data_IF_933254923738
#
_entry.id   IF_933254923738
#
_cell.length_a   1.000
_cell.length_b   1.000
_cell.length_c   1.000
_cell.angle_alpha   90.00
_cell.angle_beta   90.00
_cell.angle_gamma   90.00
#
_symmetry.space_group_name_H-M   'P 1'
#
loop_
_entity.id
_entity.type
_entity.pdbx_description
1 polymer ?
#
# COMPACT_ATOMS: atom_id res chain seq x y z
N UNK A 1 11.29 13.74 -4.42
CA UNK A 1 12.13 12.09 -4.00
C UNK A 1 11.48 12.24 -2.56
N UNK A 2 11.22 10.99 -1.87
CA UNK A 2 11.42 10.32 -0.26
C UNK A 2 13.03 10.29 0.15
N UNK A 3 13.50 10.78 0.64
CA UNK A 3 14.97 10.86 1.09
C UNK A 3 15.08 9.62 2.81
N UNK A 4 14.47 10.26 3.46
CA UNK A 4 14.20 9.79 5.00
C UNK A 4 13.19 7.79 4.59
N UNK A 5 12.60 7.72 3.93
CA UNK A 5 11.54 6.17 3.49
C UNK A 5 11.60 6.53 2.22
N UNK A 6 12.50 6.15 1.33
CA UNK A 6 12.59 6.07 -0.23
C UNK A 6 11.46 4.31 -0.36
N UNK A 7 11.32 4.24 -1.57
CA UNK A 7 10.55 3.57 -1.80
C UNK A 7 10.93 2.80 -3.61
N UNK A 8 10.26 1.82 -4.08
CA UNK A 8 10.67 1.49 -5.39
C UNK A 8 9.66 1.93 -5.85
N UNK A 9 9.47 2.81 -6.96
CA UNK A 9 8.23 3.52 -7.87
C UNK A 9 7.93 1.79 -8.90
N UNK A 10 6.10 1.98 -8.71
CA UNK A 10 5.81 1.01 -9.85
C UNK A 10 5.57 2.64 -11.33
N UNK A 11 5.78 1.69 -12.40
CA UNK A 11 5.87 2.28 -13.61
C UNK A 11 4.75 1.98 -14.26
N UNK A 12 3.92 2.19 -14.14
CA UNK A 12 1.96 2.06 -15.26
C UNK A 12 2.41 2.72 -16.43
N UNK A 13 3.11 3.92 -16.48
CA UNK A 13 3.24 4.56 -18.06
C UNK A 13 4.12 3.42 -18.95
N UNK A 14 5.33 2.80 -18.31
CA UNK A 14 6.26 1.87 -18.81
C UNK A 14 5.76 0.73 -19.63
N UNK A 15 5.05 0.06 -19.03
CA UNK A 15 4.34 -1.18 -19.59
C UNK A 15 2.90 -1.48 -18.60
N UNK A 16 2.49 -2.26 -19.08
CA UNK A 16 0.69 -2.54 -18.85
C UNK A 16 1.49 -3.66 -17.51
N UNK A 17 2.19 -4.72 -17.60
CA UNK A 17 3.02 -5.39 -17.10
C UNK A 17 3.04 -4.27 -15.17
N UNK A 18 3.46 -3.53 -15.46
CA UNK A 18 3.44 -2.45 -14.42
C UNK A 18 2.16 -1.76 -13.85
N UNK A 19 1.06 -2.27 -14.05
CA UNK A 19 0.07 -1.47 -13.41
C UNK A 19 -0.42 -2.73 -12.34
N UNK A 20 -0.93 -2.06 -11.62
CA UNK A 20 -1.50 -2.28 -9.77
C UNK A 20 -1.45 -4.11 -9.98
N UNK A 21 -2.13 -4.56 -10.46
CA UNK A 21 -3.36 -6.03 -10.53
C UNK A 21 -2.20 -6.72 -11.38
N UNK A 22 -1.51 -6.43 -12.70
CA UNK A 22 -1.18 -6.79 -13.40
C UNK A 22 0.41 -7.20 -12.96
N UNK A 23 0.97 -6.40 -12.09
CA UNK A 23 2.15 -6.90 -11.66
C UNK A 23 2.42 -7.86 -11.12
N UNK A 24 1.41 -7.66 -9.60
CA UNK A 24 1.42 -9.07 -8.71
C UNK A 24 0.38 -10.12 -8.98
N UNK A 25 0.51 -10.23 -10.79
CA UNK A 25 -0.08 -11.37 -11.88
C UNK A 25 0.75 -12.14 -13.27
N UNK A 26 2.07 -11.36 -12.66
CA UNK A 26 2.84 -11.57 -13.85
C UNK A 26 3.35 -12.86 -14.10
N UNK A 27 3.22 -13.19 -13.60
CA UNK A 27 3.76 -15.42 -12.90
C UNK A 27 2.78 -16.07 -13.95
N UNK A 28 1.46 -15.67 -13.88
CA UNK A 28 -0.07 -16.05 -14.37
C UNK A 28 -0.01 -15.64 -15.34
N UNK A 29 1.10 -14.41 -16.36
CA UNK A 29 0.62 -13.83 -17.43
C UNK A 29 0.07 -14.16 -18.41
N UNK A 30 0.42 -15.22 -18.62
CA UNK A 30 0.13 -15.89 -19.93
C UNK A 30 -1.25 -17.07 -19.92
N UNK A 31 -1.63 -17.12 -18.74
CA UNK A 31 -3.03 -17.83 -18.34
C UNK A 31 -4.08 -16.79 -18.43
N UNK A 32 -4.06 -15.64 -18.43
CA UNK A 32 -4.97 -14.78 -18.19
C UNK A 32 -5.50 -13.61 -19.60
N UNK A 33 -6.42 -12.97 -19.03
CA UNK A 33 -6.60 -12.12 -20.30
C UNK A 33 -7.41 -10.94 -20.01
N UNK A 34 -7.12 -9.93 -20.51
CA UNK A 34 -8.24 -8.32 -19.60
C UNK A 34 -9.68 -8.93 -20.30
N UNK A 35 -10.35 -8.49 -18.95
CA UNK A 35 -12.02 -8.82 -18.84
C UNK A 35 -12.38 -7.68 -20.32
N UNK A 36 -13.51 -8.45 -20.99
CA UNK A 36 -14.35 -7.31 -21.80
C UNK A 36 -14.90 -6.40 -20.90
N UNK A 37 -15.68 -6.61 -20.03
CA UNK A 37 -16.26 -5.91 -19.66
C UNK A 37 -15.86 -5.75 -17.94
N UNK A 38 -15.58 -4.46 -17.30
CA UNK A 38 -15.22 -3.73 -16.17
C UNK A 38 -13.72 -4.17 -16.09
N UNK A 39 -13.00 -3.63 -14.76
CA UNK A 39 -11.84 -3.65 -14.59
C UNK A 39 -10.98 -4.98 -14.04
N UNK A 40 -9.89 -5.72 -14.35
CA UNK A 40 -9.63 -6.89 -14.40
C UNK A 40 -8.95 -8.02 -15.28
N UNK A 41 -9.10 -8.94 -14.93
CA UNK A 41 -8.49 -10.49 -15.65
C UNK A 41 -9.29 -11.15 -15.21
N UNK A 42 -9.31 -12.22 -16.16
CA UNK A 42 -10.22 -13.46 -17.00
C UNK A 42 -9.05 -14.51 -17.06
N UNK A 43 -8.93 -15.28 -15.85
CA UNK A 43 -8.44 -16.66 -16.49
C UNK A 43 -8.79 -17.42 -18.13
N UNK A 44 -8.46 -17.62 -19.05
CA UNK A 44 -8.57 -18.01 -20.14
C UNK A 44 -8.74 -19.46 -20.16
N UNK A 45 -9.78 -20.03 -21.02
CA UNK A 45 -10.49 -21.16 -20.64
C UNK A 45 -9.65 -22.60 -21.27
N UNK A 46 -9.71 -23.25 -20.01
CA UNK A 46 -9.16 -24.52 -19.76
C UNK A 46 -7.70 -24.38 -19.22
N UNK A 47 -7.48 -23.08 -18.85
CA UNK A 47 -6.24 -22.84 -18.10
C UNK A 47 -6.27 -22.82 -16.34
N UNK A 48 -7.27 -23.10 -15.62
CA UNK A 48 -6.98 -23.18 -14.03
C UNK A 48 -6.80 -23.53 -13.37
N UNK A 49 -6.28 -24.92 -14.14
CA UNK A 49 -5.77 -26.15 -13.17
C UNK A 49 -3.98 -25.68 -13.43
N UNK A 50 -3.97 -24.85 -14.41
CA UNK A 50 -1.91 -24.64 -14.42
C UNK A 50 -2.10 -23.42 -13.69
N UNK A 51 -2.79 -22.12 -13.68
CA UNK A 51 -3.01 -21.45 -13.15
C UNK A 51 -2.82 -21.42 -11.63
N UNK A 52 -3.59 -22.31 -11.05
CA UNK A 52 -3.57 -22.68 -9.69
C UNK A 52 -2.00 -23.39 -9.04
N UNK A 53 -1.59 -24.44 -9.88
CA UNK A 53 -0.45 -25.09 -10.23
C UNK A 53 0.71 -24.12 -9.94
N UNK A 54 0.78 -23.15 -11.14
CA UNK A 54 1.57 -21.82 -10.52
C UNK A 54 1.19 -20.81 -9.32
N UNK A 55 0.43 -20.31 -9.20
CA UNK A 55 0.22 -19.60 -7.41
C UNK A 55 0.68 -20.57 -6.69
N UNK A 56 0.13 -21.85 -6.20
CA UNK A 56 0.75 -22.69 -5.26
C UNK A 56 2.12 -22.90 -5.34
N UNK A 57 3.11 -23.02 -6.27
CA UNK A 57 4.75 -22.98 -6.27
C UNK A 57 4.95 -21.66 -6.42
N UNK A 58 4.36 -20.50 -6.22
CA UNK A 58 5.04 -18.98 -6.48
C UNK A 58 5.89 -19.08 -5.25
N UNK A 59 7.27 -18.62 -6.44
CA UNK A 59 8.32 -17.63 -5.13
C UNK A 59 8.09 -16.71 -5.22
N UNK A 60 7.15 -15.86 -5.47
CA UNK A 60 6.96 -14.57 -5.31
C UNK A 60 7.64 -13.35 -6.12
N UNK A 61 8.54 -14.11 -7.13
CA UNK A 61 9.57 -13.28 -7.86
C UNK A 61 8.62 -12.19 -8.37
N UNK A 62 9.57 -10.99 -8.51
CA UNK A 62 9.38 -9.82 -9.18
C UNK A 62 10.31 -9.91 -10.61
N UNK A 63 10.07 -9.57 -11.92
CA UNK A 63 11.41 -9.17 -12.34
C UNK A 63 11.86 -8.14 -13.25
N UNK A 64 12.30 -8.26 -14.07
CA UNK A 64 12.52 -6.36 -14.95
C UNK A 64 11.23 -6.52 -15.79
N UNK A 65 10.81 -7.08 -16.15
CA UNK A 65 9.95 -7.51 -17.16
C UNK A 65 8.35 -6.64 -16.41
N UNK A 66 8.08 -6.76 -15.15
CA UNK A 66 6.88 -6.63 -14.55
C UNK A 66 7.20 -5.45 -12.85
N UNK A 67 8.39 -5.22 -12.84
CA UNK A 67 9.13 -4.55 -11.80
C UNK A 67 10.42 -3.71 -11.85
N UNK A 68 10.94 -3.25 -13.40
CA UNK A 68 12.04 -2.44 -13.98
C UNK A 68 11.76 -1.46 -12.49
N UNK A 69 11.15 -0.94 -12.30
CA UNK A 69 11.27 0.48 -10.59
C UNK A 69 12.04 -0.30 -9.56
N UNK A 70 11.79 -1.68 -8.85
CA UNK A 70 12.56 -2.46 -7.61
C UNK A 70 13.50 -2.51 -8.22
N UNK A 71 14.18 -2.96 -9.37
CA UNK A 71 15.60 -3.34 -9.98
C UNK A 71 16.20 -1.98 -9.97
N UNK A 72 15.72 -0.96 -10.45
CA UNK A 72 16.74 0.49 -10.29
C UNK A 72 16.71 1.07 -8.77
N UNK A 73 15.55 0.61 -8.25
CA UNK A 73 15.93 1.06 -6.55
C UNK A 73 16.95 0.60 -5.71
N UNK A 74 16.76 -0.89 -6.14
CA UNK A 74 17.76 -2.08 -5.98
C UNK A 74 18.83 -1.62 -6.02
N UNK A 75 19.50 -0.98 -7.20
CA UNK A 75 21.20 -0.82 -7.70
C UNK A 75 21.12 0.94 -7.20
N UNK A 76 20.29 1.83 -7.02
CA UNK A 76 20.09 2.77 -6.24
C UNK A 76 20.50 2.87 -4.63
N UNK A 77 19.95 1.74 -3.93
CA UNK A 77 20.61 2.06 -2.63
C UNK A 77 21.93 1.25 -2.28
N UNK A 78 22.19 -0.04 -3.57
CA UNK A 78 23.69 -0.48 -3.35
C UNK A 78 24.44 0.89 -3.97
N UNK A 79 23.90 1.80 -4.76
CA UNK A 79 25.36 2.78 -5.08
C UNK A 79 25.08 3.57 -3.49
N UNK A 80 24.64 3.79 -2.79
CA UNK A 80 24.66 4.77 -1.57
C UNK A 80 23.97 6.03 -2.28
N UNK A 81 22.73 6.08 -3.05
CA UNK A 81 22.11 6.81 -3.28
C UNK A 81 21.45 7.80 -2.05
N UNK A 82 20.53 6.89 -1.86
CA UNK A 82 19.64 7.23 -0.26
C UNK A 82 20.52 7.10 1.19
N UNK A 83 21.49 7.95 1.19
CA UNK A 83 22.33 7.95 2.45
C UNK A 83 21.45 8.43 3.73
N UNK A 84 20.64 9.20 3.28
CA UNK A 84 19.87 9.73 4.75
C UNK A 84 19.16 9.35 5.09
N UNK A 85 18.60 7.58 4.03
CA UNK A 85 17.43 6.92 4.27
C UNK A 85 17.67 6.16 5.82
N UNK A 86 16.28 6.30 6.38
CA UNK A 86 16.32 5.58 7.49
C UNK A 86 15.43 4.06 7.77
N UNK A 87 14.30 3.88 6.74
CA UNK A 87 14.00 2.73 6.17
C UNK A 87 13.76 2.53 4.90
N UNK A 88 13.77 1.92 4.48
CA UNK A 88 13.28 1.63 2.85
C UNK A 88 11.83 1.03 2.64
N UNK A 89 11.07 1.34 2.18
CA UNK A 89 9.63 0.94 1.63
C UNK A 89 9.34 -0.03 0.48
N UNK A 90 8.91 -1.17 0.69
CA UNK A 90 8.30 -2.39 -0.45
C UNK A 90 7.04 -1.82 -0.35
N UNK A 91 5.78 -2.55 -1.54
CA UNK A 91 4.15 -2.54 -1.72
C UNK A 91 4.31 -3.35 -2.23
N UNK A 92 2.73 -4.09 -2.28
CA UNK A 92 2.10 -4.91 -3.18
C UNK A 92 0.54 -4.85 -2.78
N UNK A 93 -0.26 -5.55 -3.63
CA UNK A 93 -1.36 -5.58 -3.54
C UNK A 93 -1.65 -6.49 -2.86
N UNK A 94 -2.81 -6.56 -2.12
CA UNK A 94 -3.30 -7.71 -0.98
C UNK A 94 -4.06 -8.23 -1.69
N UNK A 95 -4.51 -9.92 -1.02
CA UNK A 95 -5.32 -10.60 -1.14
C UNK A 95 -6.57 -10.66 -1.65
N UNK A 96 -7.52 -9.73 -0.77
CA UNK A 96 -8.66 -9.35 -1.07
C UNK A 96 -8.68 -8.83 -2.48
N UNK A 97 -8.12 -7.38 -2.87
CA UNK A 97 -7.98 -6.74 -4.00
C UNK A 97 -7.53 -7.47 -5.32
N UNK A 98 -6.21 -8.44 -4.83
CA UNK A 98 -6.33 -9.31 -6.40
C UNK A 98 -7.00 -10.32 -6.53
N UNK A 99 -7.70 -10.72 -5.43
CA UNK A 99 -9.00 -11.82 -6.24
C UNK A 99 -10.26 -11.27 -6.31
N UNK A 100 -10.27 -10.08 -5.60
CA UNK A 100 -11.47 -8.94 -6.44
C UNK A 100 -11.53 -8.99 -8.00
N UNK A 101 -10.48 -8.31 -8.67
CA UNK A 101 -9.97 -8.29 -9.81
C UNK A 101 -9.53 -9.66 -10.76
N UNK A 102 -9.41 -10.55 -10.22
CA UNK A 102 -8.97 -11.80 -10.85
C UNK A 102 -10.70 -12.58 -10.89
N UNK A 103 -10.81 -13.20 -12.09
CA UNK A 103 -12.43 -13.84 -12.57
C UNK A 103 -11.69 -15.46 -13.64
N UNK A 104 -12.91 -16.32 -12.66
CA UNK A 104 -13.35 -17.73 -13.64
C UNK A 104 -14.62 -17.59 -14.09
N UNK A 105 -14.77 -18.01 -14.94
CA UNK A 105 -16.12 -17.94 -15.88
C UNK A 105 -17.04 -16.89 -15.57
N UNK A 106 -17.05 -15.67 -15.11
CA UNK A 106 -17.58 -14.33 -14.56
C UNK A 106 -17.84 -14.53 -13.67
N UNK A 107 -16.90 -14.95 -12.57
CA UNK A 107 -16.81 -15.00 -11.01
C UNK A 107 -15.68 -14.58 -10.81
N UNK A 108 -15.61 -13.30 -9.47
CA UNK A 108 -14.22 -13.21 -8.97
C UNK A 108 -14.03 -14.30 -8.22
N UNK A 109 -12.60 -14.02 -7.65
CA UNK A 109 -11.67 -15.17 -7.15
C UNK A 109 -12.46 -15.24 -5.26
N UNK A 110 -12.61 -14.13 -4.87
CA UNK A 110 -13.31 -14.18 -3.70
C UNK A 110 -15.05 -15.04 -4.03
N UNK A 111 -15.32 -15.19 -4.39
CA UNK A 111 -16.60 -15.98 -4.65
C UNK A 111 -16.04 -17.67 -4.68
N UNK A 112 -14.66 -18.03 -4.16
CA UNK A 112 -14.30 -19.42 -4.55
C UNK A 112 -13.16 -19.20 -3.65
N UNK A 113 -13.28 -19.93 -1.95
CA UNK A 113 -12.27 -20.47 -1.26
C UNK A 113 -11.15 -20.46 -1.42
N UNK A 114 -11.00 -21.60 -2.38
CA UNK A 114 -10.00 -22.54 -2.73
C UNK A 114 -8.99 -21.65 -3.84
N UNK A 115 -9.81 -20.38 -4.57
CA UNK A 115 -9.26 -19.80 -5.41
C UNK A 115 -8.61 -18.90 -4.86
N UNK A 116 -9.23 -17.94 -3.31
CA UNK A 116 -8.83 -17.21 -2.67
C UNK A 116 -7.60 -17.38 -2.11
N UNK A 117 -7.40 -18.55 -1.81
CA UNK A 117 -6.44 -18.94 -0.80
C UNK A 117 -4.90 -19.26 -2.03
N UNK A 118 -5.09 -19.41 -3.40
CA UNK A 118 -3.96 -19.71 -3.91
C UNK A 118 -3.27 -18.56 -4.17
N UNK A 119 -4.39 -16.85 -3.95
CA UNK A 119 -3.84 -16.00 -4.79
C UNK A 119 -2.87 -15.31 -2.91
N UNK A 120 -4.01 -15.93 -2.03
CA UNK A 120 -3.16 -15.18 -0.48
C UNK A 120 -1.79 -15.83 0.03
N UNK A 121 -1.74 -17.10 -0.78
CA UNK A 121 -0.19 -17.73 -0.45
C UNK A 121 0.63 -16.87 -1.54
N UNK A 122 0.27 -16.49 -3.06
CA UNK A 122 0.97 -16.14 -3.91
C UNK A 122 1.58 -14.61 -3.40
N UNK A 123 0.63 -13.85 -2.74
CA UNK A 123 0.62 -12.24 -2.35
C UNK A 123 1.51 -12.61 -1.03
N UNK A 124 1.46 -13.35 -0.49
CA UNK A 124 2.53 -13.55 1.07
C UNK A 124 3.50 -13.82 0.39
N UNK A 125 4.16 -15.15 -0.60
CA UNK A 125 5.11 -14.77 -1.45
C UNK A 125 5.67 -13.65 -1.96
N UNK A 126 4.94 -12.89 -2.70
CA UNK A 126 5.38 -11.56 -2.78
C UNK A 126 5.85 -10.54 -1.91
N UNK A 127 5.64 -10.23 -1.02
CA UNK A 127 5.76 -9.73 0.38
C UNK A 127 6.97 -10.31 0.83
N UNK A 128 7.67 -11.59 0.96
CA UNK A 128 8.22 -12.01 1.33
C UNK A 128 9.38 -11.65 0.41
N UNK A 129 9.70 -12.11 -1.40
CA UNK A 129 10.33 -12.04 -1.96
C UNK A 129 10.68 -10.29 -1.86
N UNK A 130 10.43 -9.61 -1.82
CA UNK A 130 10.37 -8.02 -1.30
C UNK A 130 11.43 -7.93 -0.35
N UNK A 131 10.79 -8.18 0.93
CA UNK A 131 11.83 -7.96 2.02
C UNK A 131 12.77 -8.39 1.76
N UNK A 132 13.21 -9.57 1.66
CA UNK A 132 14.04 -10.24 1.26
C UNK A 132 15.61 -9.57 0.20
N UNK A 133 15.26 -9.01 -0.28
CA UNK A 133 16.10 -7.87 -1.13
C UNK A 133 16.38 -6.62 -0.33
N UNK A 134 15.11 -6.09 -0.03
CA UNK A 134 15.06 -4.70 0.64
C UNK A 134 15.72 -4.78 1.87
N UNK A 135 16.03 -5.82 2.58
CA UNK A 135 16.85 -5.85 3.72
C UNK A 135 18.27 -5.98 3.43
N UNK A 136 18.44 -6.00 1.93
CA UNK A 136 20.12 -5.96 1.49
C UNK A 136 20.79 -4.38 2.19
N UNK A 137 19.87 -3.13 2.22
CA UNK A 137 20.37 -1.97 2.57
C UNK A 137 20.38 -1.55 3.98
N UNK A 138 20.12 -2.75 4.64
CA UNK A 138 21.07 -2.59 6.36
C UNK A 138 19.76 -1.97 7.02
N UNK A 139 18.86 -1.18 6.74
CA UNK A 139 17.94 -0.42 7.00
C UNK A 139 16.60 -1.03 7.43
N UNK A 140 16.19 -0.81 8.24
CA UNK A 140 14.38 -0.91 8.47
C UNK A 140 13.82 -1.37 7.69
N UNK A 141 13.00 -2.39 6.92
CA UNK A 141 11.74 -2.48 5.65
C UNK A 141 10.82 -2.31 6.25
N UNK A 142 9.82 -1.52 5.51
CA UNK A 142 8.46 -0.86 5.73
C UNK A 142 7.57 -1.64 4.43
N UNK A 143 6.62 -2.91 4.70
CA UNK A 143 6.37 -3.27 3.70
C UNK A 143 4.60 -3.12 3.79
N UNK A 144 4.06 -2.75 2.27
CA UNK A 144 2.75 -2.11 2.90
C UNK A 144 1.99 -3.08 1.71
N UNK A 145 1.09 -3.75 2.46
CA UNK A 145 -0.23 -4.30 1.56
C UNK A 145 -1.34 -3.68 1.23
N UNK A 146 -1.70 -3.18 -0.13
CA UNK A 146 -2.77 -2.18 -0.50
C UNK A 146 -3.66 -3.07 -0.61
N UNK A 147 -4.92 -2.76 -0.29
CA UNK A 147 -6.33 -3.21 0.07
C UNK A 147 -7.27 -2.06 -0.67
N UNK A 148 -7.63 -1.60 -1.98
CA UNK A 148 -8.83 -0.77 -1.83
C UNK A 148 -9.93 -1.73 -1.72
N UNK A 149 -9.86 -2.72 -1.88
CA UNK A 149 -10.62 -3.56 -2.11
C UNK A 149 -11.45 -3.92 -0.88
N UNK A 150 -10.42 -3.75 -0.13
CA UNK A 150 -11.15 -4.03 1.55
C UNK A 150 -12.25 -3.90 2.02
N UNK A 151 -13.08 -2.55 1.37
CA UNK A 151 -14.63 -2.17 1.85
C UNK A 151 -15.29 -2.14 0.51
N UNK A 152 -14.90 -3.14 -0.74
CA UNK A 152 -16.12 -3.07 -1.53
C UNK A 152 -17.25 -4.28 -0.82
N UNK A 153 -18.38 -3.75 -1.20
CA UNK A 153 -19.60 -4.57 -1.46
C UNK A 153 -19.37 -5.49 -1.34
N UNK A 154 -19.22 -6.91 -1.13
CA UNK A 154 -19.34 -8.11 -1.60
C UNK A 154 -20.52 -8.88 -2.04
N UNK A 155 -21.15 -9.33 -2.87
CA UNK A 155 -22.86 -9.85 -2.62
C UNK A 155 -22.51 -10.65 -1.64
N UNK A 156 -23.74 -10.79 -0.56
CA UNK A 156 -23.92 -11.74 -0.03
C UNK A 156 -24.01 -13.14 -0.27
N UNK A 157 -23.85 -13.68 -1.68
CA UNK A 157 -24.01 -14.88 -2.05
C UNK A 157 -22.48 -15.41 -2.63
N UNK A 158 -21.21 -14.44 -2.01
CA UNK A 158 -20.04 -14.73 -1.83
C UNK A 158 -19.29 -15.81 -0.76
N UNK A 159 -18.87 -16.83 -1.83
CA UNK A 159 -18.86 -18.04 -0.40
C UNK A 159 -17.27 -17.22 0.21
N UNK A 160 -16.84 -16.58 -0.10
CA UNK A 160 -15.61 -16.22 0.97
C UNK A 160 -16.27 -14.41 2.13
N UNK A 161 -16.75 -15.37 3.47
CA UNK A 161 -17.14 -14.23 4.35
C UNK A 161 -15.75 -13.53 4.98
N UNK A 162 -16.28 -12.41 5.33
CA UNK A 162 -15.38 -11.31 5.45
C UNK A 162 -14.36 -11.20 6.42
N UNK A 163 -14.62 -12.42 7.73
CA UNK A 163 -13.77 -12.98 8.71
C UNK A 163 -12.21 -13.62 8.23
N UNK A 164 -12.90 -14.36 7.12
CA UNK A 164 -11.94 -15.32 6.06
C UNK A 164 -10.93 -14.64 5.29
N UNK A 165 -11.45 -13.10 4.93
CA UNK A 165 -10.84 -12.27 3.95
C UNK A 165 -9.84 -11.62 4.98
N UNK A 166 -10.24 -11.23 5.89
CA UNK A 166 -9.11 -10.15 7.16
C UNK A 166 -8.72 -11.36 8.19
N UNK A 167 -8.88 -12.73 7.86
CA UNK A 167 -7.82 -13.38 8.71
C UNK A 167 -6.84 -13.64 7.53
N UNK A 168 -6.76 -14.08 6.48
CA UNK A 168 -5.84 -13.90 5.29
C UNK A 168 -5.09 -12.98 5.66
N UNK A 169 -5.67 -11.87 5.07
CA UNK A 169 -4.70 -10.50 5.05
C UNK A 169 -4.28 -9.47 6.47
N UNK A 170 -4.36 -10.59 7.84
CA UNK A 170 -3.53 -10.33 8.83
C UNK A 170 -2.71 -11.45 8.74
N UNK A 171 -2.84 -12.65 8.28
CA UNK A 171 -1.77 -13.99 7.81
C UNK A 171 -0.96 -13.46 6.90
N UNK A 172 -1.00 -12.36 6.18
CA UNK A 172 -0.42 -11.90 4.77
C UNK A 172 0.92 -10.44 5.84
N UNK A 173 0.09 -9.76 6.72
CA UNK A 173 0.84 -8.68 7.24
C UNK A 173 1.72 -9.75 8.30
N UNK A 174 1.27 -10.76 9.36
CA UNK A 174 2.65 -11.13 9.98
C UNK A 174 3.76 -12.22 9.14
N UNK A 175 3.99 -12.94 8.24
CA UNK A 175 4.25 -12.86 7.53
C UNK A 175 5.92 -12.45 6.86
N UNK A 176 5.16 -10.71 7.09
CA UNK A 176 6.14 -9.36 6.62
C UNK A 176 7.15 -9.49 8.36
N UNK A 177 6.03 -9.54 9.04
CA UNK A 177 6.91 -9.50 10.70
C UNK A 177 7.87 -10.32 11.15
N UNK A 178 7.01 -11.77 11.04
CA UNK A 178 8.31 -12.95 11.06
C UNK A 178 9.54 -12.74 9.92
N UNK A 179 9.10 -12.24 8.90
CA UNK A 179 10.49 -11.96 8.11
C UNK A 179 11.05 -10.35 8.43
N UNK A 180 10.66 -9.77 9.75
CA UNK A 180 11.82 -8.68 10.50
C UNK A 180 10.92 -7.06 9.86
N UNK A 181 9.81 -7.57 8.57
CA UNK A 181 9.76 -5.99 8.25
C UNK A 181 8.40 -5.73 9.14
N UNK A 182 8.07 -4.26 9.44
CA UNK A 182 7.31 -3.38 9.71
C UNK A 182 5.64 -4.21 8.61
N UNK A 183 4.83 -3.72 9.23
CA UNK A 183 3.71 -4.58 8.05
C UNK A 183 2.74 -3.05 8.25
N UNK A 184 2.99 -2.90 6.89
CA UNK A 184 1.78 -1.66 6.63
C UNK A 184 0.36 -2.19 6.14
N UNK A 185 -0.63 -1.54 5.76
CA UNK A 185 -1.39 -1.63 5.76
C UNK A 185 -2.26 -0.20 4.75
N UNK A 186 -2.56 -0.42 3.92
CA UNK A 186 -3.59 1.19 2.91
C UNK A 186 -4.51 0.47 2.30
N UNK A 187 -5.45 1.36 2.51
CA UNK A 187 -7.00 1.31 1.76
C UNK A 187 -7.05 3.17 2.07
N UNK A 188 -7.63 3.35 0.73
CA UNK A 188 -7.65 4.30 0.15
C UNK A 188 -9.70 4.34 0.16
N UNK A 189 -10.47 3.25 0.33
CA UNK A 189 -11.84 3.31 -0.01
C UNK A 189 -12.52 4.45 1.29
N UNK A 190 -13.73 4.78 1.48
CA UNK A 190 -14.52 5.24 2.62
C UNK A 190 -14.34 4.28 3.65
N UNK A 191 -14.66 4.53 5.07
CA UNK A 191 -14.79 3.94 6.15
C UNK A 191 -13.45 2.93 6.31
N UNK A 192 -12.50 2.61 6.31
CA UNK A 192 -11.89 1.72 6.16
C UNK A 192 -11.54 1.26 8.15
N UNK A 193 -11.32 2.22 8.76
CA UNK A 193 -10.48 2.04 10.11
C UNK A 193 -11.10 0.77 10.93
N UNK A 194 -11.89 0.29 10.84
CA UNK A 194 -12.85 -0.51 11.83
C UNK A 194 -12.07 -1.72 11.01
N UNK A 195 -12.14 -2.28 9.88
CA UNK A 195 -11.60 -3.28 9.04
C UNK A 195 -10.04 -3.20 9.13
N UNK A 196 -9.30 -2.14 8.69
CA UNK A 196 -8.33 -2.22 8.51
C UNK A 196 -7.82 -2.40 10.42
N UNK A 197 -8.14 -2.19 11.20
CA UNK A 197 -7.59 -2.02 12.66
C UNK A 197 -7.91 -3.71 13.07
N UNK A 198 -9.11 -4.62 12.68
CA UNK A 198 -9.11 -6.07 12.51
C UNK A 198 -7.99 -6.83 12.55
N UNK A 199 -7.00 -5.76 11.67
CA UNK A 199 -6.09 -7.13 10.74
C UNK A 199 -4.63 -6.19 11.34
N UNK A 200 -5.07 -5.27 12.51
CA UNK A 200 -3.72 -5.48 13.61
C UNK A 200 -2.35 -4.79 12.68
N UNK A 201 -2.18 -3.72 11.92
CA UNK A 201 -1.51 -3.92 10.96
C UNK A 201 -0.27 -2.93 12.28
N UNK A 202 0.94 -2.82 11.57
CA UNK A 202 1.93 -1.37 12.29
C UNK A 202 1.68 0.05 11.94
N UNK A 203 1.49 -0.05 10.93
CA UNK A 203 1.10 1.31 10.03
C UNK A 203 -0.06 0.81 9.21
N UNK A 204 -0.86 2.43 9.64
CA UNK A 204 -2.19 2.24 8.96
C UNK A 204 -1.52 3.48 7.60
N UNK A 205 -2.04 3.07 6.33
CA UNK A 205 -2.10 4.31 5.41
C UNK A 205 -3.81 4.33 4.86
N UNK A 206 -3.97 5.69 4.75
CA UNK A 206 -5.32 5.97 3.80
C UNK A 206 -5.04 7.19 3.34
N UNK A 207 -6.44 7.64 2.58
CA UNK A 207 -6.88 8.71 2.02
C UNK A 207 -7.21 10.03 2.89
N UNK A 208 -5.71 10.42 3.73
CA UNK A 208 -6.23 11.70 4.64
C UNK A 208 -6.32 13.18 3.99
N UNK A 209 -6.34 13.54 2.69
CA UNK A 209 -7.26 14.27 1.79
C UNK A 209 -8.87 14.24 2.36
N UNK A 210 -9.18 13.29 1.58
CA UNK A 210 -10.37 13.02 2.18
C UNK A 210 -11.26 12.94 3.36
N UNK A 211 -10.54 11.98 4.00
CA UNK A 211 -11.61 11.42 5.21
C UNK A 211 -10.50 11.89 6.78
N UNK A 212 -9.44 12.83 6.77
CA UNK A 212 -9.15 13.42 7.78
C UNK A 212 -9.99 13.26 9.10
N UNK A 213 -10.54 14.05 9.17
CA UNK A 213 -11.86 14.54 10.09
C UNK A 213 -12.73 13.55 10.40
N UNK A 214 -12.62 12.39 9.48
CA UNK A 214 -13.85 10.81 10.07
C UNK A 214 -12.69 10.50 10.85
N UNK A 215 -11.04 10.05 10.52
CA UNK A 215 -10.40 9.28 11.12
C UNK A 215 -10.07 9.70 12.68
N UNK A 216 -10.13 11.40 12.59
CA UNK A 216 -10.04 11.66 14.39
C UNK A 216 -11.45 11.95 14.87
N UNK A 217 -12.58 11.38 14.17
CA UNK A 217 -14.02 11.11 14.92
C UNK A 217 -13.66 9.67 14.75
N UNK A 218 -13.32 8.74 13.96
CA UNK A 218 -13.12 7.27 14.09
C UNK A 218 -12.58 7.06 15.77
N UNK A 219 -13.33 6.36 16.60
CA UNK A 219 -12.50 5.38 17.78
C UNK A 219 -11.60 4.21 17.63
N UNK A 220 -11.60 3.74 16.51
CA UNK A 220 -10.61 2.79 15.73
C UNK A 220 -9.28 3.16 15.66
N UNK A 221 -9.53 4.61 14.28
CA UNK A 221 -8.42 5.42 14.38
C UNK A 221 -7.24 5.74 15.91
N UNK A 222 -8.48 6.45 16.56
CA UNK A 222 -7.81 6.59 17.77
C UNK A 222 -6.88 5.76 18.34
N UNK A 223 -7.67 5.15 18.67
CA UNK A 223 -7.60 3.79 19.35
C UNK A 223 -6.11 3.35 18.59
N UNK A 224 -5.69 3.16 17.87
CA UNK A 224 -4.72 2.60 17.18
C UNK A 224 -3.76 3.39 17.37
N UNK A 225 -3.58 4.49 17.06
CA UNK A 225 -2.90 5.78 17.43
C UNK A 225 -2.40 5.82 19.06
N UNK A 226 -3.48 5.88 20.27
CA UNK A 226 -3.23 5.56 21.18
C UNK A 226 -2.42 4.43 21.62
N UNK A 227 -2.49 2.98 21.28
CA UNK A 227 -1.89 1.55 21.21
C UNK A 227 -0.57 1.67 20.79
N UNK A 228 0.20 2.76 20.18
CA UNK A 228 1.44 2.79 19.54
C UNK A 228 1.73 2.65 18.14
N UNK A 229 0.50 2.24 17.47
CA UNK A 229 0.39 2.54 15.98
C UNK A 229 0.88 3.45 15.67
N UNK A 230 1.00 3.65 13.76
CA UNK A 230 1.91 4.37 12.88
C UNK A 230 1.11 4.50 12.05
N UNK A 231 0.49 5.95 11.47
CA UNK A 231 -0.06 6.49 10.77
C UNK A 231 0.75 7.54 9.27
N UNK A 232 0.31 6.61 7.98
CA UNK A 232 0.71 6.97 7.16
C UNK A 232 -0.63 8.14 6.28
N UNK A 233 -0.49 9.34 7.04
CA UNK A 233 -1.30 10.81 6.30
C UNK A 233 -1.16 10.84 5.05
N UNK A 234 -1.93 9.76 4.09
CA UNK A 234 -1.85 10.30 2.41
C UNK A 234 -2.90 11.74 2.26
N UNK A 235 -2.24 12.91 2.95
CA UNK A 235 -2.65 14.30 2.68
C UNK A 235 -2.59 15.35 1.62
N UNK A 236 -1.20 14.79 1.11
CA UNK A 236 -0.69 15.50 -0.42
C UNK A 236 -1.81 15.02 -1.81
N UNK A 237 -2.73 15.94 -2.00
CA UNK A 237 -3.57 15.32 -3.48
C UNK A 237 -2.63 15.11 -4.18
N UNK A 238 -3.26 13.57 -5.22
CA UNK A 238 -2.59 13.69 -5.96
C UNK A 238 -3.26 14.30 -7.45
N UNK A 239 -2.59 15.60 -7.74
CA UNK A 239 -2.98 16.05 -8.60
C UNK A 239 -1.87 17.07 -9.01
N UNK A 240 -2.20 18.16 -10.08
CA UNK A 240 -0.97 18.65 -10.87
C UNK A 240 -1.21 20.43 -9.91
N UNK A 241 -0.78 21.19 -10.04
CA UNK A 241 -0.73 22.75 -9.81
C UNK A 241 -0.38 22.98 -8.40
N UNK A 242 0.26 21.72 -7.08
CA UNK A 242 0.03 22.18 -6.39
C UNK A 242 1.53 23.26 -5.42
N UNK A 243 1.24 23.86 -4.41
CA UNK A 243 2.37 24.68 -4.20
C UNK A 243 2.52 25.14 -2.46
N UNK A 244 3.35 26.10 -2.30
CA UNK A 244 3.81 26.17 -0.71
C UNK A 244 2.16 27.10 -0.14
N UNK A 245 1.75 27.27 -0.28
CA UNK A 245 0.47 27.72 0.45
C UNK A 245 -0.51 26.57 0.30
N UNK A 246 -0.45 25.82 -0.31
CA UNK A 246 -1.47 24.22 -0.04
C UNK A 246 -0.70 23.57 1.58
N UNK A 247 0.46 23.91 1.31
CA UNK A 247 1.60 23.23 2.39
C UNK A 247 0.91 23.16 4.05
N UNK A 248 0.73 24.94 3.89
CA UNK A 248 0.51 25.62 5.28
C UNK A 248 -1.24 25.29 5.38
N UNK A 249 -2.01 25.32 4.68
CA UNK A 249 -3.17 25.03 4.50
C UNK A 249 -3.51 23.54 5.09
N UNK A 250 -2.70 22.63 4.30
CA UNK A 250 -2.91 20.88 4.76
C UNK A 250 -2.34 21.10 5.93
N UNK A 251 -1.40 21.37 6.37
CA UNK A 251 -0.75 21.54 7.97
C UNK A 251 -2.22 22.36 8.90
N UNK A 252 -2.75 23.22 8.93
CA UNK A 252 -3.54 24.01 9.64
C UNK A 252 -5.03 23.13 9.55
N UNK A 253 -5.07 22.09 8.60
CA UNK A 253 -6.63 21.62 8.74
C UNK A 253 -6.17 19.94 9.73
N UNK A 254 -4.86 19.81 9.30
CA UNK A 254 -4.18 18.53 10.31
C UNK A 254 -4.42 18.81 11.64
N UNK A 255 -3.72 19.97 11.72
CA UNK A 255 -3.62 20.43 13.38
C UNK A 255 -4.65 20.78 13.96
N UNK A 256 -5.11 21.19 13.20
CA UNK A 256 -6.94 21.50 14.04
C UNK A 256 -7.93 20.24 14.10
N UNK A 257 -7.81 19.26 13.64
CA UNK A 257 -8.74 17.96 13.69
C UNK A 257 -8.08 17.15 14.25
N UNK A 258 -6.15 17.28 14.60
CA UNK A 258 -5.69 16.36 15.63
C UNK A 258 -6.25 17.37 17.07
N UNK A 259 -6.19 18.35 16.89
CA UNK A 259 -6.36 19.36 18.68
C UNK A 259 -7.76 19.34 19.02
N UNK A 260 -9.17 18.97 18.42
CA UNK A 260 -10.15 18.69 18.63
C UNK A 260 -10.22 17.65 19.24
N UNK A 261 -9.39 16.51 19.34
CA UNK A 261 -9.39 15.34 19.34
C UNK A 261 -8.35 14.79 20.71
N UNK A 262 -7.45 15.25 20.45
CA UNK A 262 -6.05 15.08 21.53
C UNK A 262 -5.05 15.72 21.67
N UNK A 263 -4.05 15.50 22.08
CA UNK A 263 -2.08 16.19 21.75
C UNK A 263 -2.24 15.75 20.61
N UNK A 264 -2.01 16.98 19.75
CA UNK A 264 -0.93 16.65 18.38
C UNK A 264 0.43 16.93 18.67
N UNK A 265 1.02 16.84 19.47
CA UNK A 265 2.55 16.40 19.37
C UNK A 265 2.51 14.27 19.79
N UNK A 266 1.41 14.16 19.90
CA UNK A 266 1.50 12.74 20.30
C UNK A 266 1.12 11.82 19.02
N UNK A 267 0.23 12.75 18.06
CA UNK A 267 -0.22 12.47 17.03
C UNK A 267 0.86 12.44 15.35
N UNK A 268 1.69 13.79 15.71
CA UNK A 268 3.10 14.26 15.34
C UNK A 268 4.00 12.97 15.15
N UNK A 269 4.68 12.44 16.32
CA UNK A 269 5.69 11.49 16.79
C UNK A 269 5.36 10.06 15.63
N UNK A 270 3.94 9.96 15.53
CA UNK A 270 3.43 8.88 15.13
C UNK A 270 3.07 9.21 13.67
N UNK A 271 3.47 10.01 12.96
CA UNK A 271 3.14 10.61 11.49
C UNK A 271 4.23 10.04 10.35
N UNK A 272 3.66 9.47 9.39
CA UNK A 272 4.44 9.66 7.84
C UNK A 272 3.10 10.65 7.41
N UNK A 273 4.38 11.39 6.42
CA UNK A 273 3.24 12.13 5.78
C UNK A 273 3.13 11.89 4.12
N UNK A 274 2.42 11.11 3.60
CA UNK A 274 2.48 10.88 2.06
C UNK A 274 1.32 11.75 0.77
N UNK A 275 1.80 11.37 -0.13
CA UNK A 275 0.80 11.52 -1.28
C UNK A 275 -0.73 10.78 -0.56
N UNK A 276 -2.09 11.02 -1.42
CA UNK A 276 -3.27 10.37 -1.16
C UNK A 276 -2.79 8.83 -2.23
N UNK A 277 -2.43 8.84 -3.15
CA UNK A 277 -2.22 7.60 -3.89
C UNK A 277 -0.81 8.07 -4.95
N UNK A 278 -0.74 6.73 -5.69
CA UNK A 278 0.33 6.64 -6.33
C UNK A 278 0.48 7.50 -7.30
N UNK A 279 1.78 8.41 -7.38
CA UNK A 279 2.03 9.04 -8.28
C UNK A 279 2.50 8.75 -9.72
N UNK A 280 2.05 7.59 -10.44
CA UNK A 280 2.64 7.23 -11.66
C UNK A 280 2.14 6.85 -12.60
N UNK A 281 1.02 7.93 -12.51
CA UNK A 281 -0.12 8.76 -13.77
C UNK A 281 0.58 9.87 -13.96
N UNK A 282 1.33 10.52 -12.50
CA UNK A 282 1.20 11.95 -13.27
C UNK A 282 2.89 12.43 -13.80
N UNK A 283 3.30 13.46 -15.09
CA UNK A 283 4.02 13.59 -15.06
C UNK A 283 4.97 13.93 -14.44
N UNK A 284 6.75 14.20 -14.77
CA UNK A 284 7.38 14.08 -13.38
C UNK A 284 7.39 15.70 -12.63
N UNK A 285 7.24 17.05 -13.35
CA UNK A 285 7.36 18.02 -13.19
C UNK A 285 6.04 18.26 -11.41
N UNK A 286 4.93 17.52 -11.74
CA UNK A 286 3.94 17.15 -10.93
C UNK A 286 3.97 16.22 -9.71
N UNK A 287 5.07 15.25 -9.97
CA UNK A 287 5.42 14.21 -8.75
C UNK A 287 6.17 14.92 -8.32
N UNK A 288 7.26 15.87 -8.88
CA UNK A 288 8.39 16.32 -8.14
C UNK A 288 7.60 17.84 -6.91
N UNK A 289 6.45 18.30 -7.53
CA UNK A 289 5.76 19.12 -6.79
C UNK A 289 5.04 18.43 -5.58
N UNK A 290 4.51 17.90 -5.37
CA UNK A 290 4.09 16.81 -4.40
C UNK A 290 4.82 16.22 -3.75
N UNK A 291 6.12 15.54 -4.01
CA UNK A 291 7.01 15.57 -3.38
C UNK A 291 7.77 16.43 -1.60
N UNK A 292 7.92 17.88 -2.68
CA UNK A 292 7.90 19.11 -2.46
C UNK A 292 7.09 19.53 -1.04
N UNK A 293 6.04 19.33 -1.37
CA UNK A 293 5.00 19.52 -0.41
C UNK A 293 4.68 18.88 0.26
N UNK A 294 4.48 17.34 0.23
CA UNK A 294 4.69 16.55 1.34
C UNK A 294 5.92 16.95 2.43
N UNK A 295 6.92 17.06 2.06
CA UNK A 295 8.20 17.36 3.04
C UNK A 295 7.92 18.81 3.50
N UNK A 296 7.41 19.57 2.86
CA UNK A 296 6.71 20.87 3.24
C UNK A 296 5.92 20.52 4.94
N UNK A 297 5.15 19.79 4.93
CA UNK A 297 4.36 19.52 5.82
C UNK A 297 4.67 18.47 6.86
N UNK A 298 5.66 17.93 6.31
CA UNK A 298 6.44 16.74 7.19
C UNK A 298 7.01 17.50 7.99
N UNK A 299 7.90 19.06 7.41
CA UNK A 299 8.68 19.84 8.60
C UNK A 299 7.94 20.17 9.56
N UNK A 300 6.67 20.93 9.03
CA UNK A 300 5.74 21.61 10.22
C UNK A 300 4.97 20.79 11.26
N UNK A 301 4.89 19.19 10.84
CA UNK A 301 4.29 17.95 11.65
C UNK A 301 5.46 17.93 13.06
N UNK A 302 6.84 17.99 11.89
CA UNK A 302 7.86 17.67 13.01
C UNK A 302 7.88 18.66 14.02
N UNK A 303 8.01 19.78 13.84
CA UNK A 303 8.19 20.73 14.57
C UNK A 303 7.47 20.88 15.62
N UNK A 304 6.29 20.46 15.99
CA UNK A 304 5.76 20.24 17.13
C UNK A 304 6.07 19.56 17.92
N UNK A 305 6.98 18.60 17.69
CA UNK A 305 7.42 17.34 18.35
C UNK A 305 8.57 17.67 19.12
N UNK A 306 9.27 18.74 18.78
CA UNK A 306 10.74 19.30 19.10
C UNK A 306 12.30 18.80 19.04
N UNK A 307 11.65 17.61 17.72
CA UNK A 307 12.81 17.31 16.77
C UNK A 307 13.16 18.09 16.42
N UNK A 308 14.70 18.84 16.40
CA UNK A 308 15.43 19.38 15.69
C UNK A 308 15.62 18.06 14.37
N UNK A 309 15.89 18.96 13.61
CA UNK A 309 16.43 18.67 12.00
C UNK A 309 17.59 17.59 12.23
N UNK A 310 18.06 16.72 11.64
CA UNK A 310 19.32 16.21 12.13
C UNK A 310 20.12 17.01 10.60
#
# INVERSE_FOLDING_TARGET
MSPEIPFWPQLPQLSEQETIIRQSLATVADLIEPREEGYGYQVRNGRIDSLLELLHRSTGELTMTNAAGFYAFERALVSGFFSSAVAVKGQTEGPITLSAYLFHRGRSFLSDPVLFAAIAFHVSQIVCWQIDRLKSAGLPVLLFVDEPALCLEVPVASAVSEEKRLSALAATLEDARVRGAYAGLHCCAARPFERMCLVKPDILSFDAHEWLDLFFADSYGLDFVNQGGTVAYGIVPTRSGLNAADSAGIFVRWLQAASRTGDPQKFAQRAIITSTCGLGLLDMPSAIESFSVAQSISKLIRSLTGASQP
#
